data_IF_797041702166
#
_entry.id   IF_797041702166
#
_cell.length_a   1.000
_cell.length_b   1.000
_cell.length_c   1.000
_cell.angle_alpha   90.00
_cell.angle_beta   90.00
_cell.angle_gamma   90.00
#
_symmetry.space_group_name_H-M   'P 1'
#
loop_
_entity.id
_entity.type
_entity.pdbx_description
1 polymer ?
#
# COMPACT_ATOMS: atom_id res chain seq x y z
N UNK A 1 -5.91 -10.15 -9.04
CA UNK A 1 -4.96 -10.87 -9.21
C UNK A 1 -5.17 -11.29 -10.80
N UNK A 2 -3.86 -11.90 -11.59
CA UNK A 2 -4.25 -12.52 -12.70
C UNK A 2 -5.14 -13.68 -13.18
N UNK A 3 -5.83 -13.49 -13.91
CA UNK A 3 -7.12 -14.68 -14.13
C UNK A 3 -6.62 -14.79 -15.74
N UNK A 4 -6.97 -16.61 -15.52
CA UNK A 4 -6.85 -16.85 -17.41
C UNK A 4 -8.50 -17.02 -17.73
N UNK A 5 -8.45 -15.92 -18.47
CA UNK A 5 -9.86 -15.94 -19.19
C UNK A 5 -9.49 -16.33 -20.54
N UNK A 6 -10.37 -16.78 -21.21
CA UNK A 6 -10.30 -17.38 -22.48
C UNK A 6 -9.05 -17.94 -23.02
N UNK A 7 -8.29 -18.05 -22.26
CA UNK A 7 -6.79 -19.28 -22.88
C UNK A 7 -5.93 -17.81 -22.67
N UNK A 8 -5.87 -16.45 -21.97
CA UNK A 8 -5.33 -15.39 -21.63
C UNK A 8 -5.19 -14.70 -20.23
N UNK A 9 -4.28 -14.63 -19.89
CA UNK A 9 -3.72 -13.96 -18.30
C UNK A 9 -4.40 -12.76 -19.04
N UNK A 10 -5.43 -12.24 -17.84
CA UNK A 10 -5.96 -10.91 -17.56
C UNK A 10 -6.12 -10.80 -15.96
N UNK A 11 -5.02 -9.08 -16.02
CA UNK A 11 -5.38 -8.13 -14.22
C UNK A 11 -6.71 -8.09 -14.34
N UNK A 12 -7.33 -8.57 -13.37
CA UNK A 12 -8.59 -8.52 -13.07
C UNK A 12 -8.45 -7.07 -12.11
N UNK A 13 -9.09 -6.12 -12.01
CA UNK A 13 -9.14 -4.59 -11.30
C UNK A 13 -10.75 -4.82 -10.29
N UNK A 14 -10.60 -4.73 -9.03
CA UNK A 14 -11.61 -4.66 -8.16
C UNK A 14 -11.81 -3.22 -7.51
N UNK A 15 -13.13 -2.80 -8.01
CA UNK A 15 -13.70 -1.30 -7.64
C UNK A 15 -14.04 -1.66 -6.10
N UNK A 16 -13.62 -1.08 -5.12
CA UNK A 16 -14.32 -1.05 -3.64
C UNK A 16 -14.92 0.64 -3.41
N UNK A 17 -16.30 0.21 -3.20
CA UNK A 17 -17.09 2.05 -2.68
C UNK A 17 -17.47 1.61 -0.88
N UNK A 18 -16.68 2.60 0.12
CA UNK A 18 -17.34 2.22 1.35
C UNK A 18 -17.56 3.78 0.92
N UNK A 19 -18.91 4.17 2.26
CA UNK A 19 -18.91 5.84 2.64
C UNK A 19 -17.95 6.03 4.01
N UNK A 20 -17.36 7.25 4.19
CA UNK A 20 -16.63 7.70 5.47
C UNK A 20 -18.22 8.22 5.74
N UNK A 21 -18.44 7.48 7.20
CA UNK A 21 -19.47 8.09 8.17
C UNK A 21 -18.80 9.55 8.62
N UNK A 22 -19.99 10.47 8.76
CA UNK A 22 -19.42 11.71 9.65
C UNK A 22 -19.10 11.75 10.97
N UNK A 23 -19.43 10.42 11.94
CA UNK A 23 -19.22 10.12 12.68
C UNK A 23 -18.08 9.31 13.03
N UNK A 24 -16.99 9.17 11.71
CA UNK A 24 -16.01 8.38 11.65
C UNK A 24 -15.02 9.71 12.52
N UNK A 25 -14.12 9.33 13.58
CA UNK A 25 -12.81 9.85 13.79
C UNK A 25 -11.83 10.34 12.48
N UNK A 26 -11.27 11.46 12.51
CA UNK A 26 -9.92 11.82 11.93
C UNK A 26 -8.67 10.91 12.09
N UNK A 27 -8.30 11.39 11.28
CA UNK A 27 -6.81 10.24 11.23
C UNK A 27 -5.63 9.93 10.71
N UNK A 28 -4.60 9.03 10.73
CA UNK A 28 -4.09 8.62 9.82
C UNK A 28 -4.68 6.58 10.14
N UNK A 29 -5.11 6.31 8.64
CA UNK A 29 -5.15 4.80 8.69
C UNK A 29 -4.60 4.29 7.59
N UNK A 30 -4.21 3.11 7.33
CA UNK A 30 -3.52 2.21 5.84
C UNK A 30 -4.68 1.43 5.50
N UNK A 31 -3.82 1.07 4.63
CA UNK A 31 -4.10 -0.46 3.61
C UNK A 31 -3.40 -0.87 3.39
N UNK A 32 -3.45 -2.41 3.31
CA UNK A 32 -2.94 -3.66 2.62
C UNK A 32 -3.63 -4.37 2.03
N UNK A 33 -2.89 -5.63 1.76
CA UNK A 33 -3.16 -6.64 1.23
C UNK A 33 -3.66 -7.85 2.72
N UNK A 34 -4.63 -8.37 2.35
CA UNK A 34 -5.08 -9.36 3.31
C UNK A 34 -5.50 -10.65 2.50
N UNK A 35 -4.83 -11.12 1.97
CA UNK A 35 -5.28 -12.84 1.44
C UNK A 35 -4.57 -13.51 2.31
N UNK A 36 -5.66 -14.11 2.57
CA UNK A 36 -5.44 -15.41 3.00
C UNK A 36 -4.07 -16.51 3.05
N UNK A 37 -3.51 -16.76 4.13
CA UNK A 37 -2.12 -17.20 4.15
C UNK A 37 -1.23 -16.22 3.99
N UNK A 38 -1.23 -15.50 3.19
CA UNK A 38 0.00 -14.72 2.19
C UNK A 38 -0.28 -13.15 1.99
N UNK A 39 -1.08 -12.67 3.12
CA UNK A 39 -0.93 -10.97 3.80
C UNK A 39 -0.11 -10.86 4.31
N UNK A 40 1.43 -11.51 5.08
CA UNK A 40 2.33 -11.40 5.60
C UNK A 40 3.65 -10.71 4.55
N UNK A 41 3.66 -12.38 3.39
CA UNK A 41 4.59 -11.81 2.16
C UNK A 41 4.25 -10.95 1.45
N UNK A 42 2.88 -10.47 1.17
CA UNK A 42 1.98 -9.19 0.51
C UNK A 42 2.46 -8.05 0.71
N UNK A 43 2.13 -8.11 2.34
CA UNK A 43 2.87 -6.68 3.13
C UNK A 43 3.86 -6.48 3.41
N UNK A 44 4.65 -7.63 3.54
CA UNK A 44 6.14 -7.56 3.81
C UNK A 44 7.38 -6.92 2.45
N UNK A 45 6.47 -7.42 1.46
CA UNK A 45 6.73 -6.61 -0.22
C UNK A 45 6.18 -5.39 -0.48
N UNK A 46 6.22 -4.05 0.58
CA UNK A 46 5.55 -3.12 0.54
C UNK A 46 4.53 -2.85 0.09
N UNK A 47 3.79 -3.56 -0.64
CA UNK A 47 2.42 -3.34 -0.48
C UNK A 47 1.52 -2.94 0.22
N UNK A 48 1.47 -1.65 0.52
CA UNK A 48 1.33 -0.98 1.66
C UNK A 48 0.81 0.65 1.29
N UNK A 49 0.15 1.42 1.84
CA UNK A 49 0.04 2.86 1.53
C UNK A 49 -0.91 3.41 2.84
N UNK A 50 -0.68 4.63 3.23
CA UNK A 50 -0.91 5.43 4.01
C UNK A 50 -2.66 6.07 3.34
N UNK A 51 -3.63 5.91 4.16
CA UNK A 51 -4.94 6.52 4.00
C UNK A 51 -5.24 8.24 5.20
N UNK A 52 -5.34 8.70 4.81
CA UNK A 52 -5.71 10.43 5.89
C UNK A 52 -7.09 10.02 5.54
N UNK A 53 -7.51 10.43 6.91
CA UNK A 53 -9.12 10.74 7.05
C UNK A 53 -9.10 12.17 7.72
N UNK A 54 -9.25 13.08 6.78
CA UNK A 54 -9.45 14.17 7.52
C UNK A 54 -10.96 14.54 8.28
N UNK A 55 -10.54 15.53 9.06
CA UNK A 55 -11.89 16.25 9.63
C UNK A 55 -12.03 17.58 9.18
N UNK A 56 -13.64 17.31 8.82
CA UNK A 56 -14.56 18.40 8.25
C UNK A 56 -14.73 19.47 8.65
N UNK A 57 -14.07 20.61 8.38
CA UNK A 57 -14.22 22.34 8.81
C UNK A 57 -13.49 22.48 10.12
N UNK A 58 -12.00 22.01 10.22
CA UNK A 58 -11.42 22.17 11.18
C UNK A 58 -11.84 22.13 12.96
N UNK A 59 -12.56 20.93 12.12
CA UNK A 59 -14.23 20.71 13.96
C UNK A 59 -12.69 20.63 14.95
N UNK A 60 -11.90 20.21 14.84
CA UNK A 60 -11.09 19.71 16.13
C UNK A 60 -10.15 21.22 16.33
N UNK A 61 -10.55 21.72 17.44
CA UNK A 61 -9.76 23.09 17.73
C UNK A 61 -8.46 22.96 18.02
N UNK A 62 -7.46 22.45 17.35
CA UNK A 62 -6.20 22.20 17.50
C UNK A 62 -6.12 23.81 17.42
N UNK A 63 -4.58 24.04 18.38
CA UNK A 63 -3.95 25.22 18.43
C UNK A 63 -3.59 25.17 16.99
N UNK A 64 -3.50 26.78 16.70
CA UNK A 64 -3.28 27.19 15.20
C UNK A 64 -1.69 26.95 14.76
N UNK A 65 -0.45 26.86 16.02
CA UNK A 65 0.67 26.58 15.81
C UNK A 65 0.92 25.26 15.52
N UNK A 66 -0.22 24.00 15.22
CA UNK A 66 -0.06 22.62 15.30
C UNK A 66 -0.45 22.22 13.96
N UNK A 67 -1.84 23.13 13.50
CA UNK A 67 -2.08 23.08 12.95
C UNK A 67 -1.13 23.61 11.18
N UNK A 68 -0.70 24.66 12.13
CA UNK A 68 0.25 25.14 10.55
C UNK A 68 1.49 24.36 10.26
N UNK A 69 1.81 23.73 11.27
CA UNK A 69 2.68 22.64 10.80
C UNK A 69 2.57 22.04 9.10
N UNK A 70 3.77 21.80 8.43
CA UNK A 70 3.89 20.90 7.49
C UNK A 70 3.23 19.54 7.93
N UNK A 71 2.43 19.08 7.53
CA UNK A 71 2.02 17.72 7.62
C UNK A 71 3.56 16.73 6.26
N UNK A 72 3.92 15.81 7.31
CA UNK A 72 4.93 14.81 6.97
C UNK A 72 4.35 13.02 7.07
N UNK A 73 4.02 12.46 5.79
CA UNK A 73 3.81 11.09 5.73
C UNK A 73 5.10 10.29 6.23
N UNK A 74 4.81 9.30 7.17
CA UNK A 74 6.05 8.22 7.37
C UNK A 74 5.80 7.21 7.52
N UNK A 75 5.57 6.68 5.99
CA UNK A 75 5.81 4.71 6.22
C UNK A 75 7.05 3.98 6.69
N UNK A 76 7.00 3.56 7.77
CA UNK A 76 8.29 2.94 8.24
C UNK A 76 7.91 1.59 7.99
N UNK A 77 9.11 0.87 7.02
CA UNK A 77 8.82 -0.54 7.01
C UNK A 77 10.55 -0.99 6.76
N UNK A 78 10.67 -2.44 7.28
CA UNK A 78 11.41 -3.26 7.71
C UNK A 78 11.81 -4.10 6.67
N UNK A 79 13.06 -4.18 5.89
CA UNK A 79 13.16 -5.57 5.06
C UNK A 79 14.60 -6.10 5.11
N UNK A 80 14.98 -7.22 5.28
CA UNK A 80 16.19 -7.82 5.57
C UNK A 80 16.47 -7.76 4.19
N UNK A 81 17.52 -6.88 3.91
CA UNK A 81 18.74 -6.65 2.32
C UNK A 81 18.97 -7.89 1.83
N UNK A 82 20.12 -8.48 3.21
CA UNK A 82 20.52 -9.81 2.94
C UNK A 82 20.23 -10.98 2.25
N UNK A 83 18.79 -11.22 2.47
CA UNK A 83 17.90 -12.51 2.20
C UNK A 83 17.53 -11.93 1.36
N UNK A 84 16.85 -10.64 0.65
CA UNK A 84 16.61 -10.17 -0.46
C UNK A 84 17.69 -10.71 -1.63
N UNK A 85 19.11 -9.95 -1.04
CA UNK A 85 20.00 -10.65 -1.95
C UNK A 85 20.03 -12.17 -2.11
N UNK A 86 20.06 -12.69 -1.24
CA UNK A 86 20.27 -14.41 -1.45
C UNK A 86 19.27 -15.27 -2.08
N UNK A 87 17.95 -14.71 -1.89
CA UNK A 87 16.79 -15.38 -2.52
C UNK A 87 16.20 -14.38 -3.40
N UNK A 88 16.19 -13.19 -3.87
CA UNK A 88 15.45 -12.44 -4.52
C UNK A 88 16.44 -11.85 -5.74
N UNK A 89 17.96 -12.12 -5.88
CA UNK A 89 18.43 -12.22 -7.38
C UNK A 89 18.27 -13.50 -8.00
N UNK A 90 18.20 -13.36 -8.95
CA UNK A 90 17.35 -14.24 -9.98
C UNK A 90 18.59 -15.19 -10.92
N UNK A 91 18.05 -16.26 -10.67
CA UNK A 91 18.21 -17.43 -11.33
C UNK A 91 17.03 -17.06 -12.90
N UNK A 92 16.87 -17.60 -13.86
CA UNK A 92 17.04 -17.60 -15.57
C UNK A 92 15.07 -17.87 -15.11
N UNK A 93 14.28 -17.68 -14.07
CA UNK A 93 12.99 -18.00 -14.11
C UNK A 93 12.66 -16.63 -14.08
N UNK A 94 13.07 -15.26 -13.30
CA UNK A 94 12.42 -14.01 -12.76
C UNK A 94 13.15 -12.43 -13.75
N UNK A 95 13.99 -12.84 -14.40
CA UNK A 95 14.33 -11.53 -15.89
C UNK A 95 12.92 -11.18 -16.33
N UNK A 96 11.98 -11.76 -16.31
CA UNK A 96 10.87 -10.74 -17.05
C UNK A 96 9.99 -9.80 -16.51
N UNK A 97 10.39 -10.31 -15.20
CA UNK A 97 9.11 -9.13 -13.83
C UNK A 97 10.24 -7.84 -13.96
N UNK A 98 11.56 -7.63 -14.40
CA UNK A 98 12.53 -6.39 -14.38
C UNK A 98 12.85 -5.57 -15.10
N UNK A 99 11.94 -5.72 -16.17
CA UNK A 99 12.00 -5.73 -17.61
C UNK A 99 11.36 -3.69 -17.94
N UNK A 100 10.69 -3.24 -16.49
CA UNK A 100 10.03 -1.54 -16.27
C UNK A 100 10.83 -0.81 -15.76
N UNK A 101 12.20 -1.05 -15.72
CA UNK A 101 12.91 -0.42 -14.90
C UNK A 101 14.40 0.28 -15.89
N UNK A 102 14.23 0.36 -16.99
CA UNK A 102 15.10 0.82 -17.61
C UNK A 102 14.27 1.44 -19.66
N UNK A 103 13.85 2.32 -18.92
CA UNK A 103 14.09 3.74 -20.15
C UNK A 103 13.88 4.95 -20.46
#
# INVERSE_FOLDING_TARGET
PASLVDGEWRYQSLKYTYDILDYHSPGTAWYHPHVHGNAALQTGHFASGIKIIDDEDDSFNLPSYIDDLQEIHLLVSHMQLEEVWEYGMQDCANSALMQIANE
#
